data_IF_093754524807
#
_entry.id   IF_093754524807
#
_cell.length_a   1.000
_cell.length_b   1.000
_cell.length_c   1.000
_cell.angle_alpha   90.00
_cell.angle_beta   90.00
_cell.angle_gamma   90.00
#
_symmetry.space_group_name_H-M   'P 1'
#
loop_
_entity.id
_entity.type
_entity.pdbx_description
1 polymer ?
#
# COMPACT_ATOMS: atom_id res chain seq x y z
N UNK A 1 29.37 16.95 -1.45
CA UNK A 1 29.23 17.71 -2.18
C UNK A 1 27.91 17.17 -2.67
N UNK A 2 26.77 18.28 -3.35
CA UNK A 2 25.29 17.51 -3.60
C UNK A 2 25.19 17.32 -4.95
N UNK A 3 26.20 17.23 -6.08
CA UNK A 3 26.30 17.30 -7.13
C UNK A 3 26.42 15.85 -7.73
N UNK A 4 27.25 15.42 -6.97
CA UNK A 4 28.32 13.99 -6.82
C UNK A 4 27.42 13.05 -7.64
N UNK A 5 25.80 12.66 -7.60
CA UNK A 5 25.34 11.44 -7.80
C UNK A 5 25.46 11.01 -9.26
N UNK A 6 25.72 9.51 -9.19
CA UNK A 6 26.15 9.09 -10.70
C UNK A 6 24.46 8.42 -10.66
N UNK A 7 24.70 7.94 -12.20
CA UNK A 7 23.34 7.59 -12.84
C UNK A 7 22.71 6.06 -11.59
N UNK A 8 23.47 5.92 -11.03
CA UNK A 8 23.25 4.38 -10.45
C UNK A 8 22.78 4.87 -8.99
N UNK A 9 23.36 5.67 -8.33
CA UNK A 9 23.23 6.41 -7.00
C UNK A 9 22.01 6.80 -7.17
N UNK A 10 21.69 7.84 -7.92
CA UNK A 10 20.19 8.70 -8.20
C UNK A 10 19.11 7.61 -8.43
N UNK A 11 19.44 6.77 -9.15
CA UNK A 11 18.43 5.31 -9.13
C UNK A 11 18.27 4.98 -7.93
N UNK A 12 19.12 4.43 -7.18
CA UNK A 12 18.85 4.11 -5.92
C UNK A 12 18.19 4.80 -4.77
N UNK A 13 18.98 6.15 -4.56
CA UNK A 13 18.20 7.37 -4.19
C UNK A 13 16.81 7.29 -4.42
N UNK A 14 16.40 7.60 -5.36
CA UNK A 14 14.51 7.55 -5.82
C UNK A 14 14.57 6.02 -5.43
N UNK A 15 14.55 5.50 -5.65
CA UNK A 15 14.14 3.71 -5.13
C UNK A 15 13.83 4.00 -3.53
N UNK A 16 15.16 4.32 -2.90
CA UNK A 16 14.92 4.73 -1.13
C UNK A 16 13.48 5.35 -1.17
N UNK A 17 13.61 7.09 -1.75
CA UNK A 17 12.80 8.08 -1.29
C UNK A 17 11.35 7.44 -1.82
N UNK A 18 11.13 6.63 -2.94
CA UNK A 18 9.55 5.36 -3.07
C UNK A 18 9.04 4.92 -2.05
N UNK A 19 10.53 4.21 -1.47
CA UNK A 19 9.98 2.96 -0.16
C UNK A 19 9.59 3.33 0.67
N UNK A 20 10.33 4.81 1.36
CA UNK A 20 9.81 5.55 2.11
C UNK A 20 8.57 6.35 2.09
N UNK A 21 8.18 6.56 1.17
CA UNK A 21 6.68 7.05 0.54
C UNK A 21 5.77 6.00 0.81
N UNK A 22 6.20 4.60 0.37
CA UNK A 22 4.97 3.90 0.57
C UNK A 22 5.25 3.45 2.05
N UNK A 23 6.22 3.11 2.68
CA UNK A 23 6.44 2.82 4.02
C UNK A 23 5.08 3.94 5.18
N UNK A 24 5.35 5.35 4.91
CA UNK A 24 4.83 5.95 5.12
C UNK A 24 3.20 6.21 5.02
N UNK A 25 2.67 5.84 4.33
CA UNK A 25 1.31 5.21 3.78
C UNK A 25 0.93 4.02 4.19
N UNK A 26 1.28 3.01 4.59
CA UNK A 26 1.04 2.01 4.94
C UNK A 26 0.91 2.47 6.44
N UNK A 27 1.81 3.28 7.54
CA UNK A 27 1.84 3.50 8.67
C UNK A 27 0.39 4.52 9.10
N UNK A 28 0.08 5.03 7.93
CA UNK A 28 -1.29 6.60 7.92
C UNK A 28 -2.19 5.34 8.14
N UNK A 29 -2.51 4.54 6.45
CA UNK A 29 -3.95 3.34 6.57
C UNK A 29 -3.52 2.40 7.98
N UNK A 30 -2.51 2.36 8.66
CA UNK A 30 -2.81 1.25 9.55
C UNK A 30 -3.04 2.17 11.28
N UNK A 31 -3.06 3.03 10.99
CA UNK A 31 -3.23 4.50 12.18
C UNK A 31 -4.55 4.26 11.76
N UNK A 32 -4.93 4.78 10.81
CA UNK A 32 -6.55 4.91 10.45
C UNK A 32 -7.06 3.40 10.75
N UNK A 33 -6.82 2.38 10.49
CA UNK A 33 -7.67 1.09 10.57
C UNK A 33 -7.86 0.64 12.61
N UNK A 34 -6.43 1.23 13.36
CA UNK A 34 -6.47 0.53 14.53
C UNK A 34 -7.10 1.99 15.02
N UNK A 35 -7.54 2.88 15.12
CA UNK A 35 -8.24 4.27 15.45
C UNK A 35 -9.86 4.19 15.51
N UNK A 36 -10.30 3.34 14.72
CA UNK A 36 -11.24 2.42 13.95
C UNK A 36 -11.87 1.09 13.79
N UNK A 37 -11.93 0.60 12.68
CA UNK A 37 -12.63 -1.31 12.89
C UNK A 37 -11.67 -2.03 13.67
N UNK A 38 -10.83 -1.38 13.68
CA UNK A 38 -9.14 -2.81 14.58
C UNK A 38 -9.22 -1.81 15.93
N UNK A 39 -10.04 -1.17 16.95
CA UNK A 39 -9.95 -0.65 17.89
C UNK A 39 -9.54 -1.97 19.00
N UNK A 40 -8.32 -1.29 19.88
CA UNK A 40 -7.93 -2.46 20.58
C UNK A 40 -7.49 -3.94 20.10
N UNK A 41 -7.09 -3.91 19.19
CA UNK A 41 -6.51 -5.49 18.04
C UNK A 41 -4.81 -5.54 18.86
N UNK A 42 -4.09 -4.45 18.79
CA UNK A 42 -2.61 -4.20 18.84
C UNK A 42 -2.02 -2.63 18.34
N UNK A 43 -1.02 -2.46 18.94
CA UNK A 43 -0.25 -1.08 18.42
C UNK A 43 -0.57 -0.59 17.02
N UNK A 44 -0.14 0.34 16.57
CA UNK A 44 -0.07 0.37 14.91
C UNK A 44 1.15 -0.38 14.00
N UNK A 45 2.22 -0.19 15.09
CA UNK A 45 3.27 -0.82 14.29
C UNK A 45 3.27 -2.64 14.57
N UNK A 46 2.51 -2.71 15.46
CA UNK A 46 2.25 -4.58 15.22
C UNK A 46 0.93 -4.61 14.13
N UNK A 47 -0.01 -4.12 13.89
CA UNK A 47 -0.96 -4.23 13.23
C UNK A 47 -0.06 -4.12 11.56
N UNK A 48 0.23 -3.12 11.43
CA UNK A 48 1.22 -3.06 10.24
C UNK A 48 2.27 -4.37 9.76
N UNK A 49 3.04 -5.13 11.19
CA UNK A 49 3.92 -5.88 10.47
C UNK A 49 2.95 -7.10 10.31
N UNK A 50 1.67 -7.48 11.02
CA UNK A 50 0.52 -8.70 10.79
C UNK A 50 0.32 -8.21 9.49
N UNK A 51 0.18 -7.19 8.73
CA UNK A 51 -0.83 -6.83 7.30
C UNK A 51 0.36 -6.94 6.40
N UNK A 52 1.81 -6.87 6.76
CA UNK A 52 2.62 -6.86 5.65
C UNK A 52 3.22 -8.08 5.53
N UNK A 53 3.44 -9.02 6.61
CA UNK A 53 3.47 -10.83 6.68
C UNK A 53 2.62 -11.04 6.48
N UNK A 54 1.36 -10.65 6.15
CA UNK A 54 0.62 -11.44 6.25
C UNK A 54 0.23 -12.96 7.26
N UNK A 55 0.14 -12.37 7.64
CA UNK A 55 0.67 -14.17 9.32
C UNK A 55 -0.18 -14.27 9.89
N UNK A 56 -1.10 -15.22 9.04
CA UNK A 56 -2.10 -16.67 9.20
C UNK A 56 -2.12 -16.79 10.37
N UNK A 57 -0.81 -17.48 10.94
CA UNK A 57 -0.71 -17.99 12.11
C UNK A 57 -0.93 -17.34 13.33
N UNK A 58 -0.54 -15.89 13.51
CA UNK A 58 -1.14 -14.94 14.61
C UNK A 58 -2.33 -14.89 14.93
N UNK A 59 -3.08 -15.54 16.24
CA UNK A 59 -4.53 -15.54 16.77
C UNK A 59 -5.27 -13.99 15.83
N UNK A 60 -4.38 -12.76 16.18
CA UNK A 60 -4.99 -11.57 15.74
C UNK A 60 -5.44 -11.59 14.18
N UNK A 61 -4.68 -12.51 13.71
CA UNK A 61 -5.06 -12.14 11.77
C UNK A 61 -6.53 -12.55 11.34
N UNK A 62 -7.47 -13.45 12.48
CA UNK A 62 -8.92 -13.60 12.18
C UNK A 62 -10.02 -12.63 12.42
N UNK A 63 -9.36 -11.26 13.23
CA UNK A 63 -9.99 -9.64 13.24
C UNK A 63 -9.68 -9.03 12.03
N UNK A 64 -8.52 -9.24 11.68
CA UNK A 64 -7.32 -8.36 10.83
C UNK A 64 -7.89 -8.48 9.32
N UNK A 65 -7.90 -9.72 9.20
CA UNK A 65 -8.21 -10.45 7.49
C UNK A 65 -9.36 -9.45 7.04
N UNK A 66 -10.55 -8.96 7.28
CA UNK A 66 -11.45 -8.77 7.15
C UNK A 66 -11.46 -7.13 5.98
N UNK A 67 -10.32 -6.60 6.94
CA UNK A 67 -9.95 -5.45 6.72
C UNK A 67 -8.59 -5.25 5.95
N UNK A 68 -7.95 -6.21 5.56
CA UNK A 68 -6.68 -6.25 4.36
C UNK A 68 -7.02 -5.80 3.33
N UNK A 69 -7.51 -5.98 2.46
CA UNK A 69 -8.31 -5.12 1.59
C UNK A 69 -8.54 -4.05 1.24
N UNK A 70 -9.07 -3.57 2.34
CA UNK A 70 -9.54 -2.09 2.29
C UNK A 70 -8.43 -1.13 3.19
N UNK A 71 -7.54 -1.63 3.84
CA UNK A 71 -6.20 -1.34 3.66
C UNK A 71 -5.69 -1.01 2.86
N UNK A 72 -5.27 -2.00 2.20
CA UNK A 72 -4.63 -1.84 0.86
C UNK A 72 -4.89 -0.57 0.02
N UNK A 73 -6.62 -0.78 -0.28
CA UNK A 73 -6.69 0.33 -1.05
C UNK A 73 -6.90 1.83 -0.66
N UNK A 74 -7.07 1.77 0.48
CA UNK A 74 -6.53 3.01 1.38
C UNK A 74 -5.00 3.52 1.16
N UNK A 75 -3.93 2.58 1.54
CA UNK A 75 -2.37 2.86 0.90
C UNK A 75 -2.35 3.64 -0.53
N UNK A 76 -3.35 2.86 -1.39
CA UNK A 76 -3.07 3.49 -3.39
C UNK A 76 -3.93 4.82 -3.00
N UNK A 77 -5.00 5.10 -2.39
CA UNK A 77 -5.72 6.54 -2.30
C UNK A 77 -5.03 7.22 -1.58
N UNK A 78 -3.56 7.06 -0.57
CA UNK A 78 -2.98 7.78 -0.18
C UNK A 78 -1.79 8.07 -0.76
N UNK A 79 -1.69 7.29 -1.24
CA UNK A 79 0.14 7.58 -2.72
C UNK A 79 -0.44 7.86 -3.89
N UNK A 80 -1.83 7.76 -4.47
CA UNK A 80 -1.95 8.44 -5.90
C UNK A 80 -1.65 9.92 -6.06
N UNK A 81 -1.93 10.60 -5.42
CA UNK A 81 -1.70 12.19 -5.53
C UNK A 81 -0.50 12.73 -5.18
N UNK A 82 0.67 11.73 -4.60
CA UNK A 82 1.86 11.92 -4.11
C UNK A 82 2.81 11.81 -5.42
N UNK A 83 2.64 10.33 -5.76
CA UNK A 83 3.86 9.72 -6.54
C UNK A 83 3.19 8.01 -7.29
N UNK A 84 3.79 7.88 -8.26
CA UNK A 84 3.52 6.95 -8.75
C UNK A 84 2.87 5.84 -7.60
N UNK A 85 1.82 5.22 -8.33
CA UNK A 85 1.12 4.18 -6.85
C UNK A 85 1.45 2.50 -7.21
N UNK A 86 2.11 2.82 -8.27
CA UNK A 86 2.25 1.09 -8.89
C UNK A 86 2.45 0.45 -7.69
N UNK A 87 3.79 0.44 -6.59
CA UNK A 87 3.83 -0.74 -6.39
C UNK A 87 2.68 -1.04 -4.93
N UNK A 88 2.13 0.27 -4.47
CA UNK A 88 1.14 0.00 -3.54
C UNK A 88 -0.58 -0.71 -4.23
N UNK A 89 -0.56 -0.65 -5.84
CA UNK A 89 -1.80 -1.45 -6.67
C UNK A 89 -1.35 -2.67 -7.12
N UNK A 90 -0.19 -2.74 -7.39
CA UNK A 90 0.82 -4.17 -6.82
C UNK A 90 0.38 -5.21 -5.80
N UNK A 91 0.53 -4.72 -4.51
CA UNK A 91 -0.17 -4.98 -3.34
C UNK A 91 -1.54 -4.88 -3.06
N UNK A 92 -2.12 -4.22 -3.32
CA UNK A 92 -3.29 -4.30 -3.21
C UNK A 92 -4.11 -5.26 -4.59
N UNK A 93 -3.78 -5.12 -5.52
CA UNK A 93 -4.39 -6.79 -6.40
C UNK A 93 -3.39 -8.21 -5.66
N UNK A 94 -2.15 -8.23 -5.24
CA UNK A 94 -1.75 -9.74 -4.42
C UNK A 94 -2.38 -9.52 -3.56
N UNK A 95 -3.22 -8.76 -3.05
CA UNK A 95 -4.46 -9.12 -1.60
C UNK A 95 -5.83 -9.02 -2.31
N UNK A 96 -6.24 -9.18 -3.32
CA UNK A 96 -7.80 -9.42 -3.64
C UNK A 96 -8.26 -8.44 -4.16
N UNK A 97 -7.86 -7.25 -4.13
CA UNK A 97 -8.34 -6.13 -4.90
C UNK A 97 -9.17 -6.03 -6.09
N UNK A 98 -10.20 -6.22 -6.38
CA UNK A 98 -10.20 -5.57 -7.76
C UNK A 98 -10.03 -4.59 -8.58
N UNK A 99 -9.70 -4.72 -10.34
CA UNK A 99 -9.76 -3.89 -11.06
C UNK A 99 -10.65 -2.41 -10.69
N UNK A 100 -12.24 -2.78 -10.15
CA UNK A 100 -13.29 -1.73 -10.51
C UNK A 100 -12.65 -0.73 -8.43
N UNK A 101 -12.33 -2.02 -7.82
CA UNK A 101 -11.85 -1.48 -6.43
C UNK A 101 -10.79 -0.33 -6.63
N UNK A 102 -9.65 -0.69 -7.19
CA UNK A 102 -8.45 -0.04 -7.50
C UNK A 102 -8.94 1.32 -8.44
N UNK A 103 -9.63 1.32 -9.52
CA UNK A 103 -10.04 2.15 -10.11
C UNK A 103 -11.01 3.38 -9.29
N UNK A 104 -11.90 3.07 -8.28
CA UNK A 104 -12.34 3.80 -7.37
C UNK A 104 -11.49 4.63 -6.83
N UNK A 105 -10.78 3.89 -5.94
CA UNK A 105 -9.30 4.56 -5.41
C UNK A 105 -8.53 5.30 -5.48
N UNK A 106 -8.35 5.13 -6.53
CA UNK A 106 -7.53 5.83 -7.90
C UNK A 106 -8.29 7.20 -8.42
N UNK A 107 -9.26 7.32 -8.16
CA UNK A 107 -10.80 8.23 -8.88
C UNK A 107 -10.75 7.91 -10.56
N UNK A 108 -10.33 6.91 -11.08
CA UNK A 108 -10.75 6.59 -12.51
C UNK A 108 -11.28 5.42 -12.92
N UNK A 109 -11.66 4.95 -13.70
CA UNK A 109 -12.25 3.94 -14.37
C UNK A 109 -11.84 2.56 -14.38
N UNK A 110 -12.12 1.40 -13.89
CA UNK A 110 -11.42 0.21 -14.10
C UNK A 110 -10.43 -0.58 -15.07
N UNK A 111 -10.81 0.05 -16.43
CA UNK A 111 -10.03 -0.28 -17.60
C UNK A 111 -9.12 0.42 -17.27
N UNK A 112 -9.26 1.60 -17.44
CA UNK A 112 -8.21 3.21 -17.05
C UNK A 112 -6.99 2.57 -16.33
N UNK A 113 -7.07 1.97 -15.28
CA UNK A 113 -6.44 1.41 -14.09
C UNK A 113 -5.80 0.22 -14.11
N UNK A 114 -7.34 -0.77 -14.84
CA UNK A 114 -6.18 -1.98 -15.43
C UNK A 114 -5.17 -1.89 -17.29
N UNK A 115 -5.13 -0.86 -18.00
CA UNK A 115 -4.52 -0.33 -18.91
C UNK A 115 -3.12 0.09 -18.28
N UNK A 116 -2.92 0.37 -17.19
CA UNK A 116 -2.16 1.14 -16.69
C UNK A 116 -1.40 0.17 -15.60
N UNK A 117 -1.58 -0.31 -15.08
CA UNK A 117 -1.42 -1.18 -14.14
C UNK A 117 -1.47 -2.40 -14.35
N UNK A 118 -1.96 -3.52 -15.07
CA UNK A 118 -2.35 -4.46 -15.50
C UNK A 118 -1.09 -5.27 -15.71
N UNK A 119 -1.42 -6.72 -16.11
CA UNK A 119 -0.24 -7.14 -16.54
C UNK A 119 -0.37 -6.90 -18.39
N UNK A 120 0.65 -6.81 -18.50
CA UNK A 120 0.94 -6.53 -19.96
C UNK A 120 0.45 -7.79 -21.00
N UNK A 121 -0.24 -8.07 -22.32
CA UNK A 121 -0.51 -9.12 -22.89
C UNK A 121 0.49 -9.89 -23.43
#
# INVERSE_FOLDING_TARGET
>A
MFDELDAEELTAARTRVADAGLDAARRLATTRLVDGPAAGLAKPATVMELLLARDQADPRWERLEPFETRWALLVVRLLAPVMNPAAAVADARRRGATWAAIGEALGVTAQSAHARFGPRP
#
